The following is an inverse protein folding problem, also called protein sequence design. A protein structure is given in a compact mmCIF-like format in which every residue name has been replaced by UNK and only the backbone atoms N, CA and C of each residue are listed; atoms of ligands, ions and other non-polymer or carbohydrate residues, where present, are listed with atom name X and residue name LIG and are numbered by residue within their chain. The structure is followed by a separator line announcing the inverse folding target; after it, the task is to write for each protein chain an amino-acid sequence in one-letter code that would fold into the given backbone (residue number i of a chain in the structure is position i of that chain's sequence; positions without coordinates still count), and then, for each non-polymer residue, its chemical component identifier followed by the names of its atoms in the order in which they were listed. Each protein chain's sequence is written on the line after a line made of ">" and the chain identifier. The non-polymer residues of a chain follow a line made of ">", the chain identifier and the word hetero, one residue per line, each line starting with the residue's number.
data_IF_128524280956
#
_entry.id   IF_128524280956
#
_cell.length_a   1.000
_cell.length_b   1.000
_cell.length_c   1.000
_cell.angle_alpha   90.00
_cell.angle_beta   90.00
_cell.angle_gamma   90.00
#
_symmetry.space_group_name_H-M   'P 1'
#
loop_
_entity.id
_entity.type
_entity.pdbx_description
1 polymer ?
#
# COMPACT_ATOMS: atom_id res chain seq x y z
N UNK A 1 14.86 -5.41 -4.50
CA UNK A 1 14.01 -6.08 -5.11
C UNK A 1 12.55 -6.75 -4.59
N UNK A 2 11.63 -6.85 -5.88
CA UNK A 2 10.70 -8.19 -5.39
C UNK A 2 11.49 -9.35 -5.57
N UNK A 3 10.53 -10.59 -5.02
CA UNK A 3 11.37 -12.07 -5.11
C UNK A 3 10.34 -12.61 -6.57
N UNK A 4 9.83 -11.99 -6.61
CA UNK A 4 9.08 -12.12 -8.38
C UNK A 4 8.59 -11.20 -8.94
N UNK A 5 8.67 -10.55 -10.44
CA UNK A 5 8.13 -10.46 -11.11
C UNK A 5 7.62 -10.56 -12.54
N UNK A 6 6.64 -9.56 -12.40
CA UNK A 6 6.04 -10.09 -14.05
C UNK A 6 6.09 -9.64 -14.96
N UNK A 7 6.40 -10.12 -16.56
CA UNK A 7 7.22 -9.77 -17.23
C UNK A 7 6.04 -9.36 -18.47
N UNK A 8 5.85 -7.85 -18.48
CA UNK A 8 5.00 -7.08 -19.20
C UNK A 8 4.28 -7.82 -20.91
N UNK A 9 5.33 -8.91 -21.64
CA UNK A 9 4.80 -8.80 -22.96
C UNK A 9 4.27 -10.44 -23.08
N UNK A 10 4.18 -10.89 -21.64
CA UNK A 10 3.98 -12.78 -21.41
C UNK A 10 3.04 -12.70 -20.59
N UNK A 11 2.75 -11.48 -20.03
CA UNK A 11 1.86 -11.65 -18.33
C UNK A 11 2.50 -12.74 -17.27
N UNK A 12 3.63 -13.37 -17.27
CA UNK A 12 3.71 -14.60 -16.84
C UNK A 12 5.16 -14.05 -16.18
N UNK A 13 5.58 -14.95 -14.68
CA UNK A 13 6.57 -14.80 -14.05
C UNK A 13 7.51 -14.25 -14.85
N UNK A 14 8.90 -13.43 -14.50
CA UNK A 14 10.00 -13.51 -15.59
C UNK A 14 10.88 -14.14 -15.01
N UNK A 15 11.59 -14.28 -15.75
CA UNK A 15 12.72 -15.33 -15.39
C UNK A 15 13.66 -15.09 -14.19
N UNK A 16 13.93 -15.82 -13.40
CA UNK A 16 14.52 -15.29 -12.32
C UNK A 16 15.66 -15.08 -12.34
N UNK A 17 16.81 -15.97 -13.32
CA UNK A 17 18.30 -15.88 -13.38
C UNK A 17 18.50 -14.56 -14.52
N UNK A 18 17.35 -14.35 -15.43
CA UNK A 18 17.67 -12.71 -16.18
C UNK A 18 17.13 -11.24 -15.56
N UNK A 19 16.28 -11.52 -14.22
CA UNK A 19 16.31 -10.70 -13.60
C UNK A 19 17.33 -10.15 -12.61
N UNK A 20 18.14 -11.31 -11.93
CA UNK A 20 19.29 -11.16 -11.12
C UNK A 20 20.47 -10.53 -11.87
N UNK A 21 20.35 -11.08 -13.49
CA UNK A 21 21.41 -10.47 -13.90
C UNK A 21 21.04 -8.64 -14.42
N UNK A 22 19.93 -8.28 -14.71
CA UNK A 22 19.46 -7.18 -14.78
C UNK A 22 19.63 -6.23 -13.42
N UNK A 23 19.48 -6.67 -12.43
CA UNK A 23 19.12 -6.06 -11.17
C UNK A 23 20.51 -5.96 -10.66
N UNK A 24 21.62 -6.66 -11.06
CA UNK A 24 22.98 -6.29 -10.66
C UNK A 24 23.85 -5.10 -11.57
N UNK A 25 23.31 -5.47 -13.34
CA UNK A 25 23.61 -4.40 -14.38
C UNK A 25 23.62 -2.98 -13.85
N UNK A 26 22.05 -2.83 -13.79
CA UNK A 26 21.41 -1.58 -12.95
C UNK A 26 22.44 -0.88 -11.54
N UNK A 27 22.82 -1.82 -10.93
CA UNK A 27 22.99 -1.79 -9.71
C UNK A 27 24.71 -1.62 -9.90
N UNK A 28 25.53 -1.66 -11.24
CA UNK A 28 26.53 -1.45 -11.25
C UNK A 28 26.65 0.03 -12.01
N UNK A 29 25.67 0.31 -12.45
CA UNK A 29 25.40 1.94 -13.11
C UNK A 29 24.89 2.80 -12.30
N UNK A 30 24.77 2.22 -11.16
CA UNK A 30 24.48 3.26 -9.59
C UNK A 30 22.66 3.40 -10.24
N UNK A 31 22.21 2.64 -10.63
CA UNK A 31 20.95 2.33 -10.51
C UNK A 31 19.81 1.19 -9.81
N UNK A 32 18.98 0.87 -9.93
CA UNK A 32 17.63 -0.01 -9.53
C UNK A 32 16.95 -0.72 -10.86
N UNK A 33 16.51 -2.24 -10.91
CA UNK A 33 15.77 -2.73 -11.42
C UNK A 33 14.23 -1.44 -11.95
N UNK A 34 13.54 -1.24 -13.25
CA UNK A 34 12.49 -0.30 -12.70
C UNK A 34 11.57 -1.44 -13.26
N UNK A 35 10.70 -1.28 -12.01
CA UNK A 35 9.11 -1.97 -12.69
C UNK A 35 7.83 -1.43 -12.02
N UNK A 36 7.01 -1.46 -12.13
CA UNK A 36 5.32 -1.18 -11.74
C UNK A 36 4.80 -1.54 -10.82
N UNK A 37 3.92 -1.05 -9.54
CA UNK A 37 3.33 -1.93 -8.57
C UNK A 37 1.70 -1.69 -8.99
N UNK A 38 0.72 -2.49 -8.82
CA UNK A 38 -0.42 -2.47 -8.61
C UNK A 38 -1.06 -2.12 -7.61
N UNK A 39 -1.60 -0.92 -7.16
CA UNK A 39 -2.58 -0.98 -5.81
C UNK A 39 -4.00 -1.34 -5.87
N UNK A 40 -4.27 -2.29 -5.12
CA UNK A 40 -5.68 -2.64 -5.71
C UNK A 40 -6.33 -3.09 -4.61
N UNK A 41 -8.13 -3.34 -4.98
CA UNK A 41 -8.94 -4.01 -3.41
C UNK A 41 -8.85 -5.87 -4.07
N UNK A 42 -8.67 -6.51 -3.89
CA UNK A 42 -8.71 -7.73 -4.19
C UNK A 42 -10.08 -8.29 -4.59
N UNK A 43 -10.49 -9.02 -4.64
CA UNK A 43 -11.28 -9.42 -5.36
C UNK A 43 -11.86 -10.59 -4.38
N UNK A 44 -13.01 -11.66 -4.62
CA UNK A 44 -13.48 -12.81 -3.90
C UNK A 44 -12.04 -13.83 -4.02
N UNK A 45 -11.54 -14.42 -2.81
CA UNK A 45 -10.61 -15.52 -3.18
C UNK A 45 -10.56 -16.28 -4.58
N UNK A 46 -11.50 -16.87 -4.68
CA UNK A 46 -12.08 -17.35 -5.51
C UNK A 46 -11.45 -16.76 -7.10
N UNK A 47 -11.86 -15.66 -7.00
CA UNK A 47 -11.80 -14.76 -8.18
C UNK A 47 -10.42 -14.34 -8.73
N UNK A 48 -9.32 -14.11 -7.52
CA UNK A 48 -7.72 -13.21 -7.85
C UNK A 48 -7.08 -14.65 -8.15
N UNK A 49 -6.47 -14.08 -8.66
CA UNK A 49 -4.94 -14.93 -9.63
C UNK A 49 -4.41 -15.03 -8.28
N UNK A 50 -3.80 -15.97 -7.63
CA UNK A 50 -3.08 -16.50 -6.59
C UNK A 50 -1.48 -16.76 -7.23
N UNK A 51 -0.63 -16.83 -7.00
CA UNK A 51 1.02 -17.51 -6.96
C UNK A 51 0.53 -18.49 -7.95
N UNK A 52 0.18 -19.75 -7.52
CA UNK A 52 0.06 -20.91 -8.32
C UNK A 52 -0.97 -20.97 -9.41
N UNK A 53 -1.41 -20.28 -9.96
CA UNK A 53 -2.12 -20.17 -10.98
C UNK A 53 -1.43 -19.71 -12.05
N UNK A 54 -0.84 -18.61 -11.96
CA UNK A 54 0.14 -17.85 -12.93
C UNK A 54 0.72 -18.80 -13.63
N UNK A 55 1.76 -20.06 -13.27
CA UNK A 55 2.60 -20.28 -14.15
C UNK A 55 1.39 -21.29 -14.87
N UNK A 56 -0.19 -21.62 -14.72
CA UNK A 56 -0.91 -22.27 -15.25
C UNK A 56 -1.84 -21.26 -15.86
N UNK A 57 -1.07 -20.80 -17.31
CA UNK A 57 -1.94 -19.99 -18.06
C UNK A 57 -3.75 -19.76 -18.14
N UNK A 58 -4.68 -21.05 -18.65
CA UNK A 58 -5.18 -21.26 -18.75
C UNK A 58 -6.05 -21.44 -17.72
N UNK A 59 -5.60 -21.79 -16.41
CA UNK A 59 -6.56 -21.62 -14.93
C UNK A 59 -6.64 -20.23 -14.79
N UNK A 60 -5.35 -19.35 -14.92
CA UNK A 60 -5.24 -18.00 -14.40
C UNK A 60 -6.00 -16.91 -15.36
N UNK A 61 -6.33 -17.49 -16.63
CA UNK A 61 -7.07 -16.35 -17.40
C UNK A 61 -8.78 -16.64 -17.12
N UNK A 62 -9.20 -17.95 -16.79
CA UNK A 62 -10.56 -18.11 -16.45
C UNK A 62 -10.60 -17.54 -15.16
N UNK A 63 -9.95 -16.62 -14.26
CA UNK A 63 -10.33 -15.99 -13.37
C UNK A 63 -10.64 -14.50 -13.46
N UNK A 64 -11.61 -14.29 -12.66
CA UNK A 64 -11.89 -12.64 -13.33
C UNK A 64 -10.84 -12.06 -12.80
N UNK A 65 -10.02 -12.15 -12.02
CA UNK A 65 -8.80 -10.89 -11.23
C UNK A 65 -7.44 -11.25 -12.67
N UNK A 66 -7.91 -12.11 -13.76
CA UNK A 66 -6.73 -11.83 -14.31
C UNK A 66 -6.85 -10.39 -15.06
N UNK A 67 -7.61 -9.72 -15.48
CA UNK A 67 -8.00 -8.77 -15.85
C UNK A 67 -6.80 -7.19 -15.44
N UNK A 68 -6.81 -7.57 -13.97
CA UNK A 68 -5.78 -6.71 -13.23
C UNK A 68 -4.38 -6.77 -13.85
N UNK A 69 -3.91 -8.14 -13.81
CA UNK A 69 -2.71 -8.29 -14.66
C UNK A 69 -2.32 -7.75 -15.86
N UNK A 70 -3.08 -8.12 -16.43
CA UNK A 70 -3.45 -7.63 -18.17
C UNK A 70 -3.34 -5.97 -17.79
N UNK A 71 -3.88 -5.59 -17.59
CA UNK A 71 -4.43 -3.98 -17.54
C UNK A 71 -2.80 -3.58 -16.78
N UNK A 72 -2.88 -3.86 -15.86
CA UNK A 72 -1.08 -3.16 -15.30
C UNK A 72 -0.43 -3.29 -16.50
N UNK A 73 -0.12 -4.74 -17.13
CA UNK A 73 1.14 -4.71 -18.12
C UNK A 73 0.88 -3.82 -18.85
N UNK A 74 0.24 -3.60 -19.55
CA UNK A 74 -0.44 -2.63 -20.69
C UNK A 74 -0.41 -1.60 -20.51
N UNK A 75 -0.48 -0.80 -18.92
CA UNK A 75 -0.22 0.67 -18.43
C UNK A 75 1.59 0.50 -18.15
N UNK A 76 2.13 -0.41 -17.98
CA UNK A 76 3.44 -0.52 -17.61
C UNK A 76 4.16 -0.46 -19.04
N UNK A 77 4.03 -1.11 -19.67
CA UNK A 77 4.54 -1.42 -20.94
C UNK A 77 4.48 0.24 -21.96
N UNK A 78 3.21 0.90 -21.55
CA UNK A 78 3.17 2.22 -22.21
C UNK A 78 4.24 3.05 -21.45
N UNK A 79 4.31 3.07 -20.12
CA UNK A 79 5.66 3.44 -19.82
C UNK A 79 6.39 3.40 -19.72
N UNK A 80 7.15 2.31 -20.55
CA UNK A 80 8.38 1.96 -20.74
C UNK A 80 8.97 1.57 -19.95
N UNK A 81 7.94 0.17 -19.05
CA UNK A 81 8.48 -0.47 -18.21
C UNK A 81 8.48 -2.31 -18.92
N UNK A 82 9.25 -2.94 -18.25
CA UNK A 82 9.16 -4.24 -18.79
C UNK A 82 8.47 -5.21 -17.85
N UNK A 83 8.73 -5.20 -16.45
CA UNK A 83 8.06 -5.51 -15.24
C UNK A 83 7.12 -4.90 -14.43
N UNK A 84 6.59 -5.88 -13.61
CA UNK A 84 5.26 -5.41 -12.92
C UNK A 84 5.23 -6.20 -11.61
N UNK A 85 4.85 -5.71 -10.35
CA UNK A 85 4.31 -6.45 -9.34
C UNK A 85 3.06 -6.28 -8.76
N UNK A 86 2.48 -7.67 -8.44
CA UNK A 86 1.11 -7.50 -7.89
C UNK A 86 1.26 -8.29 -6.84
N UNK A 87 0.92 -7.99 -5.61
CA UNK A 87 0.49 -8.66 -3.99
C UNK A 87 -0.43 -9.79 -3.80
N UNK A 88 -1.06 -10.11 -5.15
CA UNK A 88 -2.36 -11.19 -5.00
C UNK A 88 -1.38 -12.83 -5.38
N UNK A 89 -0.09 -12.43 -6.51
CA UNK A 89 0.20 -13.30 -7.21
C UNK A 89 1.81 -13.50 -7.27
N UNK A 90 2.67 -12.17 -7.02
CA UNK A 90 3.87 -12.59 -6.84
C UNK A 90 4.56 -12.70 -5.33
N UNK A 91 4.02 -13.22 -4.61
CA UNK A 91 3.41 -13.62 -3.10
C UNK A 91 3.26 -14.85 -2.95
N UNK A 92 3.77 -15.99 -2.84
CA UNK A 92 3.32 -17.20 -1.66
C UNK A 92 3.16 -17.43 -0.69
N UNK A 93 1.78 -16.91 -0.90
CA UNK A 93 1.36 -16.82 0.86
C UNK A 93 1.05 -18.13 1.60
N UNK A 94 1.47 -19.51 1.20
CA UNK A 94 1.18 -20.34 1.93
C UNK A 94 2.69 -20.87 2.33
N UNK A 95 3.64 -20.19 1.96
CA UNK A 95 5.13 -20.28 2.28
C UNK A 95 5.25 -18.87 3.79
N UNK A 96 4.60 -19.24 4.86
CA UNK A 96 4.94 -18.11 6.30
C UNK A 96 6.34 -17.59 6.00
N UNK A 97 7.41 -18.16 5.83
CA UNK A 97 8.55 -17.14 5.77
C UNK A 97 8.60 -16.27 4.52
N UNK A 98 8.57 -16.47 3.50
CA UNK A 98 8.33 -15.56 2.32
C UNK A 98 6.76 -14.61 2.25
N UNK A 99 6.00 -14.93 3.18
CA UNK A 99 5.41 -13.90 3.97
C UNK A 99 5.58 -13.44 4.87
N UNK A 100 6.62 -13.25 5.21
CA UNK A 100 7.04 -12.31 6.18
C UNK A 100 8.17 -11.59 5.72
N UNK A 101 8.77 -12.27 4.93
CA UNK A 101 10.15 -11.34 4.24
C UNK A 101 8.81 -10.50 3.21
N UNK A 102 7.92 -10.60 2.51
CA UNK A 102 7.03 -10.10 1.84
C UNK A 102 6.50 -8.98 2.82
N UNK A 103 6.18 -9.33 3.92
CA UNK A 103 5.51 -8.18 4.54
C UNK A 103 6.50 -7.08 5.32
N UNK A 104 7.66 -7.67 5.07
CA UNK A 104 8.75 -6.47 6.11
C UNK A 104 8.91 -5.96 5.03
N UNK A 105 8.94 -6.00 4.10
CA UNK A 105 9.97 -5.56 2.45
C UNK A 105 8.92 -4.96 1.63
N UNK A 106 8.23 -5.33 1.84
CA UNK A 106 6.28 -4.25 0.78
C UNK A 106 6.63 -2.75 0.82
N UNK A 107 6.97 -2.25 2.18
CA UNK A 107 7.04 -0.98 2.22
C UNK A 107 7.98 -0.29 0.65
N UNK A 108 9.24 -0.72 1.21
CA UNK A 108 10.46 -0.92 0.10
C UNK A 108 9.97 -1.20 -1.47
N UNK A 109 9.43 -2.23 -1.39
CA UNK A 109 8.93 -2.69 -2.77
C UNK A 109 7.99 -1.04 -3.49
N UNK A 110 7.08 -0.73 -2.79
CA UNK A 110 6.08 0.40 -3.32
C UNK A 110 7.13 1.96 -3.35
N UNK A 111 8.44 1.70 -2.34
CA UNK A 111 9.38 3.04 -2.61
C UNK A 111 9.81 2.76 -4.01
N UNK A 112 10.46 1.88 -4.06
CA UNK A 112 11.51 1.11 -4.90
C UNK A 112 10.79 1.34 -6.88
N UNK A 113 9.59 1.29 -6.76
CA UNK A 113 8.66 1.06 -8.07
C UNK A 113 9.15 2.89 -8.84
N UNK A 114 9.27 2.52 -9.80
CA UNK A 114 9.17 3.41 -10.76
C UNK A 114 7.65 3.91 -10.77
N UNK A 115 6.71 3.28 -10.87
CA UNK A 115 5.28 3.91 -10.64
C UNK A 115 4.64 2.84 -10.02
N UNK A 116 3.23 3.44 -9.35
CA UNK A 116 2.48 2.94 -8.82
C UNK A 116 0.80 2.87 -8.90
N UNK A 117 0.44 2.20 -9.88
CA UNK A 117 -0.81 2.05 -11.10
C UNK A 117 -1.88 1.83 -9.76
N UNK A 118 -2.59 2.65 -8.93
CA UNK A 118 -4.22 2.43 -8.14
C UNK A 118 -5.49 2.35 -9.04
N UNK A 119 -5.58 1.08 -8.87
CA UNK A 119 -7.47 0.78 -9.46
C UNK A 119 -8.26 1.04 -8.46
N UNK A 120 -9.44 2.47 -8.70
CA UNK A 120 -10.06 2.54 -7.76
C UNK A 120 -11.45 1.55 -8.21
N UNK A 121 -12.05 1.01 -7.59
CA UNK A 121 -13.20 0.16 -8.45
C UNK A 121 -14.32 0.58 -8.40
N UNK A 122 -14.53 1.22 -7.00
CA UNK A 122 -16.05 2.28 -7.02
C UNK A 122 -15.92 3.27 -7.18
N UNK A 123 -15.21 3.84 -8.31
CA UNK A 123 -14.80 5.50 -8.78
C UNK A 123 -15.22 5.19 -10.45
N UNK A 124 -16.32 5.70 -10.96
CA UNK A 124 -16.46 5.45 -12.44
C UNK A 124 -16.54 7.05 -13.03
N UNK A 125 -16.08 7.04 -14.21
CA UNK A 125 -15.79 8.53 -15.01
C UNK A 125 -16.90 8.52 -16.24
N UNK A 126 -17.18 7.47 -16.09
CA UNK A 126 -19.21 7.28 -16.85
C UNK A 126 -20.06 8.07 -16.29
N UNK A 127 -19.98 8.07 -14.72
CA UNK A 127 -21.21 8.34 -13.96
C UNK A 127 -20.73 9.88 -12.93
N UNK A 128 -19.54 10.36 -13.46
CA UNK A 128 -18.94 11.31 -12.74
C UNK A 128 -18.30 11.95 -13.64
N UNK A 129 -18.68 13.02 -14.11
CA UNK A 129 -17.70 14.22 -14.76
C UNK A 129 -16.11 14.27 -14.20
N UNK A 130 -15.00 14.25 -14.31
CA UNK A 130 -14.15 14.47 -14.10
C UNK A 130 -13.44 15.64 -13.07
N UNK A 131 -14.29 16.66 -13.69
CA UNK A 131 -14.09 17.62 -12.58
C UNK A 131 -14.93 17.53 -11.35
N UNK A 132 -15.79 16.86 -10.78
CA UNK A 132 -16.57 16.38 -9.72
C UNK A 132 -16.37 15.22 -9.27
N UNK A 133 -15.11 14.30 -9.88
CA UNK A 133 -14.90 12.77 -9.31
C UNK A 133 -14.07 13.58 -7.84
N UNK A 134 -14.64 12.90 -6.74
CA UNK A 134 -14.30 12.43 -5.72
C UNK A 134 -13.62 11.31 -5.27
N UNK A 135 -12.06 10.86 -5.45
CA UNK A 135 -11.78 10.12 -5.14
C UNK A 135 -11.67 9.36 -3.76
N UNK A 136 -11.61 10.39 -2.45
CA UNK A 136 -11.73 9.86 -1.32
C UNK A 136 -12.90 8.74 -0.77
N UNK A 137 -13.93 8.93 -1.89
CA UNK A 137 -14.85 8.19 -1.25
C UNK A 137 -14.96 6.62 -1.96
N UNK A 138 -13.65 6.16 -2.37
CA UNK A 138 -13.75 4.72 -2.61
C UNK A 138 -13.12 3.89 -1.76
N UNK A 139 -14.08 3.04 -1.68
CA UNK A 139 -13.48 1.93 -0.43
C UNK A 139 -11.50 1.89 -0.43
N UNK A 140 -10.86 1.95 -1.22
CA UNK A 140 -9.58 2.03 -1.08
C UNK A 140 -8.56 2.68 -0.01
N UNK A 141 -9.49 3.68 0.26
CA UNK A 141 -8.43 4.45 0.98
C UNK A 141 -9.41 4.44 2.31
N UNK A 142 -10.09 3.17 2.69
CA UNK A 142 -10.30 2.65 3.81
C UNK A 142 -9.43 1.30 4.57
N UNK A 143 -8.73 0.57 3.29
CA UNK A 143 -7.79 -0.30 3.59
C UNK A 143 -6.43 0.11 4.40
N UNK A 144 -6.17 -0.54 5.28
CA UNK A 144 -4.85 -0.56 5.75
C UNK A 144 -3.98 -0.28 5.35
N UNK A 145 -3.39 -1.15 4.35
CA UNK A 145 -2.36 -1.71 3.54
C UNK A 145 -2.12 -0.84 2.57
N UNK A 146 -2.98 -0.13 1.80
CA UNK A 146 -3.17 1.55 0.89
C UNK A 146 -2.70 2.35 1.55
N UNK A 147 -2.21 2.53 2.82
CA UNK A 147 -1.64 3.87 2.97
C UNK A 147 0.20 3.79 2.87
N UNK A 148 0.52 2.39 2.77
CA UNK A 148 1.90 2.64 2.56
C UNK A 148 1.91 2.39 0.96
N UNK A 149 0.92 1.78 0.17
CA UNK A 149 1.28 1.96 -0.98
C UNK A 149 0.50 3.44 -1.52
N UNK A 150 0.01 4.29 -0.72
CA UNK A 150 0.01 6.01 -1.41
C UNK A 150 1.09 6.25 -1.24
N UNK A 151 1.96 6.38 0.10
CA UNK A 151 2.89 7.07 0.92
C UNK A 151 3.93 6.95 0.11
N UNK A 152 4.35 5.49 0.26
CA UNK A 152 6.29 4.95 -0.29
C UNK A 152 6.34 5.06 -1.87
N UNK A 153 5.88 4.65 -2.96
CA UNK A 153 5.65 5.44 -4.28
C UNK A 153 5.97 6.68 -4.25
N UNK A 154 7.03 7.20 -4.98
CA UNK A 154 7.29 8.44 -5.60
C UNK A 154 6.11 9.03 -6.62
N UNK A 155 5.44 8.17 -7.78
CA UNK A 155 4.76 8.54 -8.78
C UNK A 155 3.41 7.58 -8.38
N UNK A 156 2.29 7.71 -8.35
CA UNK A 156 1.12 7.29 -8.48
C UNK A 156 0.31 8.01 -9.15
N UNK A 157 -0.48 6.80 -10.18
CA UNK A 157 -1.09 6.91 -10.99
C UNK A 157 -2.93 6.35 -11.00
N UNK A 158 -3.89 7.14 -10.59
CA UNK A 158 -5.11 6.41 -10.38
C UNK A 158 -5.85 6.34 -11.36
N UNK A 159 -6.63 5.11 -11.35
CA UNK A 159 -6.95 4.27 -12.30
C UNK A 159 -8.84 4.39 -12.08
N UNK A 160 -10.18 4.28 -12.55
CA UNK A 160 -11.04 4.54 -12.12
C UNK A 160 -11.24 2.73 -12.29
N UNK A 161 -12.74 2.55 -12.32
CA UNK A 161 -13.13 0.82 -12.41
C UNK A 161 -13.46 0.03 -13.57
N UNK A 162 -13.13 1.00 -15.06
CA UNK A 162 -12.32 0.94 -16.28
C UNK A 162 -11.36 1.19 -16.51
N UNK A 163 -10.51 1.21 -16.11
CA UNK A 163 -8.76 1.72 -15.91
C UNK A 163 -8.79 2.45 -17.06
N UNK A 164 -9.08 4.13 -16.72
CA UNK A 164 -9.45 5.42 -17.32
C UNK A 164 -8.34 5.87 -16.56
N UNK A 165 -7.52 6.89 -16.79
CA UNK A 165 -6.71 7.98 -16.09
C UNK A 165 -7.64 8.81 -15.14
N UNK A 166 -7.27 8.90 -14.24
CA UNK A 166 -8.12 10.32 -13.51
C UNK A 166 -7.01 11.34 -12.89
N UNK A 167 -5.80 10.86 -12.67
CA UNK A 167 -4.70 12.13 -12.25
C UNK A 167 -3.70 11.21 -11.09
N UNK A 168 -3.07 11.87 -11.20
CA UNK A 168 -1.84 11.09 -9.86
C UNK A 168 -1.49 11.94 -8.76
N UNK A 169 -0.75 11.22 -7.74
CA UNK A 169 -1.13 11.63 -6.74
C UNK A 169 -0.61 13.00 -6.42
N UNK A 170 0.15 14.27 -7.17
CA UNK A 170 0.60 15.55 -7.30
C UNK A 170 -0.60 16.08 -7.43
N UNK A 171 -1.35 15.61 -8.62
CA UNK A 171 -2.36 16.72 -9.26
C UNK A 171 -3.97 16.49 -8.53
N UNK A 172 -4.09 15.37 -7.44
CA UNK A 172 -5.06 14.98 -6.46
C UNK A 172 -4.74 15.02 -5.65
N UNK A 173 -3.35 15.65 -4.90
CA UNK A 173 -3.17 15.77 -3.14
C UNK A 173 -3.75 16.30 -2.28
N UNK A 174 -5.04 17.69 -2.96
CA UNK A 174 -5.81 18.24 -2.35
C UNK A 174 -7.15 17.00 -1.88
N UNK A 175 -7.15 16.31 -2.48
CA UNK A 175 -8.39 15.44 -2.09
C UNK A 175 -7.88 14.73 -1.23
N UNK A 176 -6.60 13.84 -1.72
CA UNK A 176 -6.11 12.76 -1.04
C UNK A 176 -5.70 13.30 0.67
N UNK A 177 -5.31 14.19 0.77
CA UNK A 177 -5.11 14.76 2.32
C UNK A 177 -6.30 15.51 2.81
N UNK A 178 -7.46 16.34 2.03
CA UNK A 178 -8.81 16.01 2.25
C UNK A 178 -9.43 14.65 3.27
N UNK A 179 -8.71 13.46 2.59
CA UNK A 179 -9.32 12.54 3.14
C UNK A 179 -8.61 11.63 3.75
N UNK A 180 -7.43 11.99 3.96
CA UNK A 180 -6.35 11.15 4.68
C UNK A 180 -5.75 12.10 5.98
N UNK A 181 -5.93 13.29 5.50
CA UNK A 181 -4.72 14.60 6.69
C UNK A 181 -3.79 13.81 6.65
N UNK A 182 -2.75 13.37 5.26
CA UNK A 182 -1.20 13.08 4.94
C UNK A 182 -1.18 14.67 4.07
N UNK A 183 -0.39 15.02 4.84
CA UNK A 183 0.04 16.35 4.21
C UNK A 183 0.00 16.84 2.83
N UNK A 184 0.27 17.32 2.17
CA UNK A 184 0.54 17.80 0.82
C UNK A 184 1.85 17.89 0.26
N UNK A 185 3.23 18.27 1.38
CA UNK A 185 4.19 18.69 1.21
C UNK A 185 5.23 16.74 1.08
N UNK A 186 4.53 16.12 1.97
CA UNK A 186 4.63 14.39 1.44
C UNK A 186 4.06 14.25 0.63
N UNK A 187 3.19 14.48 -0.14
CA UNK A 187 2.22 14.11 -1.29
C UNK A 187 3.03 14.49 -2.01
N UNK A 188 4.11 15.51 -2.53
CA UNK A 188 4.37 16.31 -3.30
C UNK A 188 5.83 15.69 -3.92
N UNK A 189 6.17 14.87 -2.94
CA UNK A 189 7.77 14.22 -2.36
C UNK A 189 8.85 15.66 -1.41
N UNK A 190 7.90 16.58 -1.55
CA UNK A 190 8.88 18.08 -0.69
C UNK A 190 9.43 17.82 0.55
N UNK A 191 8.46 16.89 1.63
CA UNK A 191 8.85 16.42 2.59
C UNK A 191 9.17 14.89 2.78
N UNK A 192 9.99 14.44 4.06
CA UNK A 192 9.91 13.14 4.10
C UNK A 192 9.40 12.22 5.47
N UNK A 193 9.07 11.06 5.75
CA UNK A 193 8.59 10.44 6.70
C UNK A 193 9.13 11.25 8.06
N UNK A 194 10.41 11.45 8.19
CA UNK A 194 10.90 11.62 9.22
C UNK A 194 10.45 13.34 9.62
N UNK A 195 9.97 13.89 8.90
CA UNK A 195 9.61 15.31 8.95
C UNK A 195 8.40 15.17 10.07
N UNK A 196 7.67 13.94 10.39
CA UNK A 196 6.12 14.09 10.61
C UNK A 196 6.34 13.16 11.80
N UNK A 197 5.90 13.50 13.02
CA UNK A 197 5.79 12.95 14.33
C UNK A 197 5.14 11.72 14.22
N UNK A 198 5.32 10.40 14.86
CA UNK A 198 5.08 9.17 15.36
C UNK A 198 3.21 9.60 15.42
N UNK A 199 2.74 10.13 16.27
CA UNK A 199 1.04 10.69 16.41
C UNK A 199 0.80 10.91 14.81
N UNK A 200 1.51 12.20 14.12
CA UNK A 200 0.87 12.35 12.97
C UNK A 200 0.85 10.85 12.15
N UNK A 201 1.61 10.16 12.12
CA UNK A 201 1.74 9.23 10.66
C UNK A 201 0.70 8.28 11.28
N UNK A 202 0.77 7.94 12.51
CA UNK A 202 -0.36 7.02 13.10
C UNK A 202 -1.73 7.82 13.09
N UNK A 203 -2.14 8.60 12.93
CA UNK A 203 -3.52 9.36 12.82
C UNK A 203 -4.08 9.16 11.26
N UNK A 204 -3.36 8.62 9.95
CA UNK A 204 -3.09 8.26 8.70
C UNK A 204 -3.61 7.22 8.43
N UNK A 205 -3.31 6.39 9.52
CA UNK A 205 -3.97 5.20 9.46
C UNK A 205 -5.38 5.16 10.69
N UNK A 206 -6.03 5.84 11.15
CA UNK A 206 -7.00 5.99 11.84
C UNK A 206 -8.38 5.57 10.60
N UNK A 207 -9.11 5.35 10.98
CA UNK A 207 -10.14 4.63 10.14
C UNK A 207 -9.90 3.43 8.85
N UNK A 208 -8.72 3.39 8.94
CA UNK A 208 -8.40 1.77 7.91
C UNK A 208 -8.65 1.12 8.63
N UNK A 209 -8.93 0.07 7.62
CA UNK A 209 -9.92 -1.46 8.18
C UNK A 209 -8.59 -2.45 7.34
N UNK A 210 -8.12 -3.61 8.04
CA UNK A 210 -7.90 -4.54 7.83
C UNK A 210 -8.75 -5.56 7.44
N UNK A 211 -8.17 -6.80 6.68
CA UNK A 211 -9.39 -8.26 6.91
C UNK A 211 -8.96 -8.72 8.25
N UNK A 212 -8.10 -9.14 8.64
CA UNK A 212 -7.57 -9.27 9.91
C UNK A 212 -6.95 -8.35 10.98
N UNK A 213 -7.46 -8.13 12.28
CA UNK A 213 -7.24 -7.60 13.24
C UNK A 213 -5.56 -6.76 13.08
N UNK A 214 -4.49 -7.77 12.94
CA UNK A 214 -3.30 -7.37 12.77
C UNK A 214 -2.89 -6.86 12.02
N UNK A 215 -3.39 -6.79 10.60
CA UNK A 215 -2.64 -6.02 9.24
C UNK A 215 -2.94 -4.38 10.01
N UNK A 216 -3.66 -3.85 10.68
CA UNK A 216 -4.06 -2.71 11.09
C UNK A 216 -2.35 -2.22 11.77
N UNK A 217 -1.51 -3.38 12.07
CA UNK A 217 -0.12 -2.91 12.67
C UNK A 217 0.76 -3.06 11.59
N UNK A 218 0.61 -4.34 10.69
CA UNK A 218 1.75 -5.38 10.33
C UNK A 218 1.41 -4.41 8.37
N UNK A 219 0.63 -3.20 8.33
CA UNK A 219 0.56 -2.50 7.11
C UNK A 219 1.39 -1.55 7.48
N UNK A 220 1.86 -1.31 8.34
CA UNK A 220 2.26 0.34 9.28
C UNK A 220 4.15 0.33 9.73
N UNK A 221 4.35 -1.20 9.47
CA UNK A 221 5.97 -1.24 9.71
C UNK A 221 7.24 -0.72 9.26
N UNK A 222 6.70 -0.43 7.53
CA UNK A 222 7.56 0.14 6.55
C UNK A 222 7.36 1.88 7.02
N UNK A 223 6.38 2.57 7.03
CA UNK A 223 6.14 4.18 7.98
C UNK A 223 6.55 4.39 9.01
N UNK A 224 7.43 3.40 9.90
CA UNK A 224 8.21 3.80 11.10
C UNK A 224 9.37 2.89 11.04
N UNK A 225 9.47 2.38 9.74
CA UNK A 225 10.82 1.40 9.75
C UNK A 225 11.05 -0.03 10.81
N UNK A 226 10.20 -0.23 10.86
CA UNK A 226 9.93 -1.20 11.60
C UNK A 226 10.26 -2.59 11.12
N UNK A 227 10.72 -3.19 11.89
CA UNK A 227 10.93 -5.48 11.14
C UNK A 227 10.55 -6.13 12.48
N UNK A 228 9.54 -6.82 12.41
CA UNK A 228 8.76 -7.69 13.46
C UNK A 228 8.29 -8.97 13.05
N UNK A 229 8.67 -10.02 13.62
CA UNK A 229 7.71 -11.19 13.35
C UNK A 229 6.31 -10.89 13.40
N UNK A 230 5.74 -11.30 12.19
CA UNK A 230 4.11 -11.73 12.69
C UNK A 230 3.93 -12.79 12.92
N UNK A 231 2.99 -12.91 13.97
CA UNK A 231 2.00 -13.58 14.81
C UNK A 231 0.93 -13.39 14.69
N UNK A 232 0.14 -13.87 13.14
CA UNK A 232 -1.32 -13.99 13.31
C UNK A 232 -2.10 -14.51 14.67
N UNK A 233 -3.18 -14.37 14.97
CA UNK A 233 -3.85 -14.72 16.09
C UNK A 233 -3.42 -14.15 17.27
N UNK A 234 -2.65 -13.12 17.72
CA UNK A 234 -2.56 -11.76 18.24
C UNK A 234 -3.21 -11.10 18.96
N UNK A 235 -4.24 -11.16 17.58
CA UNK A 235 -5.31 -9.75 17.47
C UNK A 235 -4.18 -8.63 17.88
N UNK A 236 -5.38 -7.55 18.41
CA UNK A 236 -4.83 -6.34 18.87
C UNK A 236 -3.34 -5.88 19.82
N UNK A 237 -2.78 -7.43 20.04
CA UNK A 237 -1.24 -6.93 20.59
C UNK A 237 -0.04 -7.01 19.83
N UNK A 238 -0.80 -7.39 18.15
CA UNK A 238 -0.10 -7.10 17.16
C UNK A 238 0.52 -5.30 17.08
N UNK A 239 -0.55 -4.37 17.31
CA UNK A 239 -0.55 -3.25 17.81
C UNK A 239 0.07 -2.58 18.88
N UNK A 240 0.19 -3.42 19.90
CA UNK A 240 0.88 -2.86 21.20
C UNK A 240 2.42 -2.94 21.43
N UNK A 241 2.54 -4.69 20.24
CA UNK A 241 4.42 -4.66 20.01
C UNK A 241 4.61 -3.75 19.28
N UNK A 242 4.07 -3.09 18.00
CA UNK A 242 4.46 -2.72 17.17
C UNK A 242 4.77 -1.18 17.68
N UNK A 243 4.35 -0.44 18.56
CA UNK A 243 4.63 0.87 19.68
C UNK A 243 6.02 0.03 20.04
N UNK A 244 6.02 -0.85 21.17
CA UNK A 244 6.86 -1.26 21.89
C UNK A 244 7.91 -1.03 20.97
N UNK A 245 8.24 -1.39 19.73
CA UNK A 245 9.38 -1.48 18.89
C UNK A 245 9.40 -0.18 18.47
N UNK A 246 8.46 0.46 18.23
CA UNK A 246 8.88 2.35 17.96
C UNK A 246 9.36 2.36 19.25
N UNK A 247 9.35 2.59 20.42
CA UNK A 247 9.86 3.02 21.58
C UNK A 247 11.40 2.78 21.55
N UNK A 248 11.54 1.69 21.35
CA UNK A 248 13.09 1.37 21.01
C UNK A 248 14.05 1.70 20.45
N UNK A 249 12.99 2.25 18.91
CA UNK A 249 14.11 3.00 18.26
C UNK A 249 13.92 4.49 17.46
N UNK A 250 13.24 5.18 18.29
CA UNK A 250 13.10 6.65 18.18
C UNK A 250 12.30 7.31 19.55
N UNK A 251 12.88 8.31 20.02
CA UNK A 251 13.23 9.12 21.04
C UNK A 251 11.45 10.34 20.55
N UNK A 252 11.10 10.36 19.53
CA UNK A 252 9.52 11.07 19.61
C UNK A 252 8.03 10.76 20.28
N UNK A 253 8.26 11.63 22.02
CA UNK A 253 7.54 11.14 22.75
C UNK A 253 5.83 11.45 22.31
N UNK A 254 5.54 11.84 21.05
CA UNK A 254 4.50 12.18 20.15
C UNK A 254 3.57 10.79 20.46
N UNK A 255 4.06 9.29 20.84
CA UNK A 255 3.82 8.09 20.55
C UNK A 255 2.55 8.09 21.53
N UNK A 256 2.72 9.07 22.51
CA UNK A 256 1.79 8.73 23.82
C UNK A 256 0.85 9.90 23.24
N UNK A 257 0.93 10.71 22.56
CA UNK A 257 -0.23 12.23 22.18
C UNK A 257 -1.62 11.52 21.87
N UNK A 258 -2.09 10.04 22.13
CA UNK A 258 -3.28 9.92 21.90
C UNK A 258 -4.11 9.84 22.81
N UNK A 259 -5.76 10.10 22.08
CA UNK A 259 -6.82 10.29 22.91
C UNK A 259 -7.76 9.08 22.67
N UNK A 260 -7.72 8.48 23.97
CA UNK A 260 -8.91 7.05 23.99
C UNK A 260 -10.56 7.74 23.43
N UNK A 261 -10.52 7.19 22.64
CA UNK A 261 -12.30 7.08 22.26
C UNK A 261 -13.09 6.21 22.62
N UNK A 262 -13.27 7.00 24.37
CA UNK A 262 -14.65 6.31 25.07
C UNK A 262 -14.00 6.00 26.48
N UNK A 263 -13.14 6.93 27.17
CA UNK A 263 -13.09 7.31 28.29
C UNK A 263 -12.39 6.11 29.12
N UNK A 264 -12.00 5.03 29.13
CA UNK A 264 -11.77 3.69 29.89
C UNK A 264 -10.44 2.88 29.29
N UNK A 265 -9.33 3.86 29.08
CA UNK A 265 -7.94 3.13 28.74
C UNK A 265 -7.24 3.64 29.95
N UNK A 266 -6.88 2.87 30.84
CA UNK A 266 -5.63 2.84 31.52
C UNK A 266 -4.01 2.08 31.07
N UNK A 267 -4.19 2.38 30.06
CA UNK A 267 -2.85 1.86 29.85
C UNK A 267 -1.80 3.44 29.04
N UNK A 268 -0.46 2.91 28.52
CA UNK A 268 0.51 3.75 28.50
C UNK A 268 0.39 4.19 26.80
N UNK A 269 0.29 3.00 26.30
CA UNK A 269 -0.09 2.71 24.94
C UNK A 269 -1.36 2.72 24.07
N UNK A 270 -1.83 3.15 23.29
CA UNK A 270 -2.69 3.17 22.52
C UNK A 270 -3.26 1.95 21.65
N UNK A 271 -4.56 1.90 22.08
CA UNK A 271 -5.08 0.00 21.76
C UNK A 271 -4.98 0.25 19.57
N UNK A 272 -5.15 1.06 19.67
CA UNK A 272 -5.60 1.02 17.54
C UNK A 272 -5.41 2.22 17.02
N UNK A 273 -5.06 2.39 16.26
CA UNK A 273 -4.64 4.00 15.43
C UNK A 273 -5.72 4.54 15.34
N UNK A 274 -6.99 4.39 15.58
CA UNK A 274 -8.46 5.33 15.98
C UNK A 274 -7.93 6.42 16.85
N UNK A 275 -7.02 5.65 18.05
CA UNK A 275 -6.90 7.00 19.37
C UNK A 275 -6.04 7.92 18.91
N UNK A 276 -5.10 7.92 17.98
CA UNK A 276 -4.42 9.14 17.17
C UNK A 276 -5.26 9.90 16.57
N UNK A 277 -6.96 9.75 15.92
CA UNK A 277 -7.91 10.23 15.35
C UNK A 277 -7.83 12.02 15.53
N UNK A 278 -7.62 12.16 16.85
CA UNK A 278 -8.01 13.63 17.04
C UNK A 278 -6.52 14.30 16.39
N UNK A 279 -5.70 14.11 15.70
CA UNK A 279 -4.57 14.56 15.48
C UNK A 279 -4.93 14.96 13.86
N UNK A 280 -5.72 14.51 13.41
CA UNK A 280 -6.23 14.69 12.01
C UNK A 280 -6.95 16.19 11.68
N UNK A 281 -7.14 16.89 12.86
CA UNK A 281 -7.58 18.41 12.83
C UNK A 281 -9.29 18.03 12.60
N UNK A 282 -9.98 19.19 12.49
CA UNK A 282 -11.29 19.11 12.48
C UNK A 282 -11.93 18.46 10.85
N UNK A 283 -11.05 17.33 10.29
CA UNK A 283 -11.86 16.69 8.41
C UNK A 283 -12.61 15.54 9.27
N UNK A 284 -12.48 15.40 10.44
CA UNK A 284 -13.27 14.22 10.89
C UNK A 284 -14.66 14.41 11.84
N UNK A 285 -14.56 16.11 12.31
CA UNK A 285 -15.78 15.99 12.82
C UNK A 285 -17.31 16.03 12.37
N UNK A 286 -17.69 15.94 11.01
CA UNK A 286 -18.77 16.40 10.18
C UNK A 286 -19.46 15.17 9.51
N UNK A 287 -19.42 13.66 9.65
CA UNK A 287 -19.92 12.91 9.61
C UNK A 287 -20.61 12.10 10.72
N UNK A 288 -21.61 12.45 11.29
CA UNK A 288 -22.92 12.06 11.94
C UNK A 288 -23.99 11.63 10.90
#
# INVERSE_FOLDING_TARGET
>A
MPLRLIDVDTCQFANAAQLWEEENSALQEGGKLKYGVLSHRWLREEDEVKYNDLPQQDQARGKKGYFKITHTCELARRDGLRYVWLDTCCIDKSSSAELQESINSMYRWYEDSAVCYVHLKDTDLDRTPASRIEIGRDEWFERAWTLQELVAPKNVKFYDKNWRYIGDKHGLKQQIHERTGISTSLLENKASLEDFSIAERMSWAAGRKGTVVEDRAYSLFGLFGINMPMLYGERENAFLRLQEEIIKSSDDHSIFAWVGLGGRHGGLLARSPEDFAAMLGSVWTEKK
#
